data_IF_484514687717
#
_entry.id   IF_484514687717
#
_cell.length_a   1.000
_cell.length_b   1.000
_cell.length_c   1.000
_cell.angle_alpha   90.00
_cell.angle_beta   90.00
_cell.angle_gamma   90.00
#
_symmetry.space_group_name_H-M   'P 1'
#
loop_
_entity.id
_entity.type
_entity.pdbx_description
1 polymer ?
#
# COMPACT_ATOMS: atom_id res chain seq x y z
N UNK A 1 75.36 -32.02 -16.25
CA UNK A 1 75.36 -33.19 -16.26
C UNK A 1 73.59 -32.93 -16.33
N UNK A 2 73.15 -33.86 -17.81
CA UNK A 2 71.42 -33.85 -17.71
C UNK A 2 71.30 -35.30 -16.80
N UNK A 3 69.90 -35.63 -16.33
CA UNK A 3 68.59 -35.76 -16.81
C UNK A 3 67.57 -35.95 -15.78
N UNK A 4 66.21 -35.78 -15.81
CA UNK A 4 65.09 -36.45 -16.31
C UNK A 4 63.60 -35.94 -15.60
N UNK A 5 62.96 -35.53 -16.73
CA UNK A 5 61.54 -36.43 -16.87
C UNK A 5 60.67 -35.45 -15.55
N UNK A 6 59.38 -35.11 -16.24
CA UNK A 6 58.09 -35.50 -16.79
C UNK A 6 56.94 -35.91 -15.90
N UNK A 7 55.52 -34.35 -16.26
CA UNK A 7 54.69 -34.72 -16.31
C UNK A 7 54.22 -33.40 -16.64
N UNK A 8 52.98 -34.30 -18.21
CA UNK A 8 51.99 -33.48 -18.31
C UNK A 8 50.72 -33.18 -17.73
N UNK A 9 49.81 -32.17 -18.12
CA UNK A 9 48.22 -31.81 -18.21
C UNK A 9 48.45 -30.75 -18.82
N UNK A 10 47.82 -30.50 -20.22
CA UNK A 10 46.78 -30.85 -20.51
C UNK A 10 45.20 -30.25 -20.41
N UNK A 11 44.90 -29.50 -21.76
CA UNK A 11 44.10 -28.40 -21.95
C UNK A 11 44.10 -28.50 -23.75
N UNK A 12 42.69 -29.42 -24.22
CA UNK A 12 42.59 -29.24 -25.50
C UNK A 12 41.57 -28.15 -25.59
N UNK A 13 41.91 -26.94 -26.47
CA UNK A 13 40.74 -26.09 -27.13
C UNK A 13 40.32 -26.98 -28.43
N UNK A 14 39.35 -26.49 -28.28
CA UNK A 14 38.07 -26.77 -29.45
C UNK A 14 36.47 -26.10 -28.75
N UNK A 15 36.03 -25.67 -29.99
CA UNK A 15 36.11 -24.55 -30.55
C UNK A 15 34.86 -23.38 -30.39
N UNK A 16 35.11 -21.87 -30.97
CA UNK A 16 34.07 -21.00 -30.95
C UNK A 16 33.28 -21.34 -32.46
N UNK A 17 32.00 -21.52 -31.74
CA UNK A 17 31.22 -21.66 -32.79
C UNK A 17 30.08 -20.56 -33.19
N UNK A 18 30.54 -19.86 -33.89
CA UNK A 18 29.55 -18.49 -35.02
C UNK A 18 28.21 -18.91 -35.84
N UNK A 19 27.00 -19.17 -34.92
CA UNK A 19 25.84 -19.28 -35.46
C UNK A 19 25.40 -17.99 -35.98
N UNK A 20 25.07 -18.14 -37.49
CA UNK A 20 24.80 -17.17 -38.26
C UNK A 20 23.06 -17.56 -37.99
N UNK A 21 22.12 -17.01 -37.73
CA UNK A 21 20.63 -17.02 -37.76
C UNK A 21 20.08 -16.47 -39.01
N UNK A 22 19.71 -17.16 -40.06
CA UNK A 22 19.33 -16.62 -41.92
C UNK A 22 17.58 -16.21 -40.90
N UNK A 23 17.49 -15.18 -41.16
CA UNK A 23 15.85 -14.45 -40.96
C UNK A 23 15.01 -14.70 -42.22
N UNK A 24 13.73 -15.79 -42.23
CA UNK A 24 13.00 -15.86 -42.59
C UNK A 24 11.52 -15.25 -42.21
N UNK A 25 11.39 -14.41 -42.73
CA UNK A 25 10.05 -13.38 -42.27
C UNK A 25 8.54 -14.40 -42.19
N UNK A 26 7.49 -14.30 -41.73
CA UNK A 26 6.25 -15.19 -41.21
C UNK A 26 6.00 -15.29 -39.78
N UNK A 27 4.68 -14.55 -39.60
CA UNK A 27 3.91 -14.96 -38.54
C UNK A 27 4.31 -14.33 -36.99
N UNK A 28 3.71 -12.61 -36.87
CA UNK A 28 3.88 -12.47 -35.87
C UNK A 28 3.72 -13.40 -34.11
N UNK A 29 5.26 -13.71 -33.96
CA UNK A 29 5.43 -14.03 -32.44
C UNK A 29 5.70 -12.85 -31.80
N UNK A 30 4.79 -12.36 -30.34
CA UNK A 30 4.73 -11.69 -29.85
C UNK A 30 6.03 -12.49 -28.57
N UNK A 31 7.15 -12.33 -29.03
CA UNK A 31 8.24 -12.37 -27.80
C UNK A 31 8.31 -11.69 -26.52
N UNK A 32 7.58 -12.10 -25.88
CA UNK A 32 7.58 -11.82 -24.48
C UNK A 32 8.76 -11.92 -24.39
N UNK A 33 9.61 -10.69 -23.73
CA UNK A 33 11.07 -10.85 -22.93
C UNK A 33 10.20 -10.90 -21.82
N UNK A 34 10.46 -11.88 -21.30
CA UNK A 34 9.97 -12.15 -19.53
C UNK A 34 11.56 -10.98 -19.27
N UNK A 35 11.09 -10.26 -18.22
CA UNK A 35 12.30 -9.80 -17.51
C UNK A 35 12.91 -10.99 -16.55
N UNK A 36 14.41 -10.90 -17.01
CA UNK A 36 14.70 -11.90 -16.75
C UNK A 36 14.64 -11.81 -15.23
N UNK A 37 14.16 -12.86 -14.33
CA UNK A 37 14.06 -13.05 -12.78
C UNK A 37 15.55 -12.66 -12.68
N UNK A 38 15.51 -11.54 -11.47
CA UNK A 38 16.75 -10.85 -11.35
C UNK A 38 17.42 -12.06 -10.26
N UNK A 39 18.31 -12.00 -10.25
CA UNK A 39 19.15 -13.54 -9.54
C UNK A 39 18.74 -13.06 -8.20
N UNK A 40 18.59 -14.44 -7.77
CA UNK A 40 17.97 -13.82 -5.73
C UNK A 40 19.43 -13.26 -5.14
N UNK A 41 18.68 -12.39 -4.50
CA UNK A 41 19.47 -11.42 -3.28
C UNK A 41 19.50 -12.13 -2.41
N UNK A 42 20.84 -12.54 -2.28
CA UNK A 42 20.78 -13.49 -1.17
C UNK A 42 21.11 -12.44 0.08
N UNK A 43 20.00 -13.36 1.39
CA UNK A 43 20.04 -12.22 3.00
C UNK A 43 21.52 -12.47 3.03
N UNK A 44 21.47 -10.55 3.06
CA UNK A 44 22.53 -9.74 3.76
C UNK A 44 23.23 -8.68 2.49
N UNK A 45 23.18 -9.05 1.29
CA UNK A 45 23.25 -8.06 0.36
C UNK A 45 22.22 -7.02 0.13
N UNK A 46 22.80 -5.22 -0.05
CA UNK A 46 21.72 -4.51 -0.16
C UNK A 46 21.80 -4.57 -1.64
N UNK A 47 20.50 -4.39 -1.74
CA UNK A 47 19.95 -4.29 -3.21
C UNK A 47 20.17 -2.51 -3.66
N UNK A 48 20.92 -2.21 -4.71
CA UNK A 48 21.65 -1.45 -5.72
C UNK A 48 20.39 -1.00 -6.55
N UNK A 49 19.93 0.16 -6.09
CA UNK A 49 19.63 1.05 -7.60
C UNK A 49 20.13 2.38 -7.80
N UNK A 50 20.56 2.71 -9.26
CA UNK A 50 21.67 4.31 -9.37
C UNK A 50 21.14 5.03 -9.57
N UNK A 51 19.45 5.29 -9.69
CA UNK A 51 18.26 6.42 -9.43
C UNK A 51 17.25 6.63 -8.69
N UNK A 52 17.10 5.79 -8.34
CA UNK A 52 15.73 5.66 -7.28
C UNK A 52 15.54 4.81 -6.69
N UNK A 53 14.61 4.14 -5.20
CA UNK A 53 14.62 3.33 -4.55
C UNK A 53 13.14 3.31 -4.03
N UNK A 54 12.34 2.52 -3.48
CA UNK A 54 11.39 2.27 -3.20
C UNK A 54 11.14 1.58 -2.35
N UNK A 55 10.88 0.60 -0.68
CA UNK A 55 10.81 0.09 0.01
C UNK A 55 9.20 0.22 0.65
N UNK A 56 8.64 -1.40 0.74
CA UNK A 56 7.49 -1.51 1.23
C UNK A 56 7.49 -2.86 1.54
N UNK A 57 6.55 -2.84 2.84
CA UNK A 57 6.23 -4.44 3.16
C UNK A 57 5.35 -5.07 1.61
N UNK A 58 4.67 -4.55 1.02
CA UNK A 58 3.92 -5.16 -0.24
C UNK A 58 5.45 -4.70 -1.64
N UNK A 59 5.26 -6.15 -1.87
CA UNK A 59 6.44 -6.08 -3.17
C UNK A 59 5.46 -5.12 -4.39
N UNK A 60 4.26 -5.59 -4.45
CA UNK A 60 3.30 -4.72 -5.63
C UNK A 60 3.29 -3.23 -5.40
N UNK A 61 2.97 -2.87 -3.81
CA UNK A 61 2.98 -1.42 -3.88
C UNK A 61 4.31 -0.55 -4.01
N UNK A 62 5.54 -1.47 -3.47
CA UNK A 62 6.68 -1.15 -3.95
C UNK A 62 7.21 -0.86 -6.00
N UNK A 63 6.59 -1.84 -6.51
CA UNK A 63 7.14 -1.70 -7.90
C UNK A 63 5.80 -0.76 -8.54
N UNK A 64 4.43 -0.45 -7.34
CA UNK A 64 3.64 1.47 -7.79
C UNK A 64 4.37 1.83 -7.78
N UNK A 65 5.42 2.07 -6.43
CA UNK A 65 6.26 3.48 -6.17
C UNK A 65 6.92 3.53 -7.14
N UNK A 66 8.13 2.40 -7.67
CA UNK A 66 9.09 2.32 -8.66
C UNK A 66 8.98 2.96 -9.85
N UNK A 67 7.57 2.64 -10.22
CA UNK A 67 7.17 2.55 -11.71
C UNK A 67 7.20 4.10 -11.94
N UNK A 68 6.11 4.97 -10.86
CA UNK A 68 6.33 6.58 -10.35
C UNK A 68 7.33 6.95 -10.80
N UNK A 69 8.89 6.50 -9.80
CA UNK A 69 9.53 7.41 -10.36
C UNK A 69 10.64 7.35 -11.83
N UNK A 70 10.30 5.96 -12.18
CA UNK A 70 10.61 5.39 -13.69
C UNK A 70 10.11 6.47 -14.97
N UNK A 71 8.53 6.88 -14.52
CA UNK A 71 7.75 7.69 -15.13
C UNK A 71 8.26 9.18 -14.75
N UNK A 72 9.19 9.61 -14.16
CA UNK A 72 9.98 11.03 -13.30
C UNK A 72 9.10 11.43 -12.82
N UNK A 73 8.26 10.96 -11.57
CA UNK A 73 7.55 11.28 -10.74
C UNK A 73 8.43 11.59 -9.92
N UNK A 74 8.19 12.61 -9.17
CA UNK A 74 9.46 12.98 -7.67
C UNK A 74 9.05 11.59 -6.10
N UNK A 75 9.96 12.21 -5.18
CA UNK A 75 9.64 11.09 -4.49
C UNK A 75 8.26 10.81 -3.35
N UNK A 76 8.08 12.53 -3.61
CA UNK A 76 6.89 12.31 -2.83
C UNK A 76 5.20 11.80 -3.75
N UNK A 77 5.30 12.04 -4.78
CA UNK A 77 4.36 10.95 -5.95
C UNK A 77 4.42 9.50 -5.99
N UNK A 78 6.08 9.20 -5.47
CA UNK A 78 6.13 7.45 -5.17
C UNK A 78 5.74 6.89 -4.37
N UNK A 79 5.45 8.01 -3.06
CA UNK A 79 5.67 7.63 -1.48
C UNK A 79 3.76 7.56 -1.47
N UNK A 80 3.32 8.58 -2.24
CA UNK A 80 1.74 8.68 -2.00
C UNK A 80 1.56 7.75 -3.19
N UNK A 81 1.79 7.13 -4.00
CA UNK A 81 1.20 5.98 -4.88
C UNK A 81 1.54 4.69 -4.35
N UNK A 82 2.74 4.43 -3.43
CA UNK A 82 2.46 3.53 -2.57
C UNK A 82 1.65 3.64 -1.79
N UNK A 83 1.47 4.60 -0.85
CA UNK A 83 0.57 4.52 0.49
C UNK A 83 -0.31 4.09 0.04
N UNK A 84 -1.04 4.38 -1.30
CA UNK A 84 -2.53 4.25 -1.76
C UNK A 84 -2.42 2.61 -2.26
N UNK A 85 -1.45 1.88 -3.16
CA UNK A 85 -1.61 0.56 -3.19
C UNK A 85 -1.08 -0.45 -2.09
N UNK A 86 -0.55 0.54 -0.57
CA UNK A 86 -0.30 -0.40 0.61
C UNK A 86 -2.21 -0.54 0.99
N UNK A 87 -2.43 0.57 0.79
CA UNK A 87 -4.24 0.68 1.38
C UNK A 87 -4.94 -0.85 0.72
N UNK A 88 -4.42 -1.38 -0.49
CA UNK A 88 -5.37 -2.53 -1.20
C UNK A 88 -4.58 -3.41 -0.78
N UNK A 89 -2.92 -3.82 -1.00
CA UNK A 89 -2.22 -5.01 -0.63
C UNK A 89 -1.95 -5.07 0.09
N UNK A 90 -1.54 -4.36 1.43
CA UNK A 90 -1.27 -4.91 2.65
C UNK A 90 -2.52 -4.28 3.51
N UNK A 91 -3.67 -4.72 3.36
CA UNK A 91 -4.87 -4.09 4.30
C UNK A 91 -4.68 -4.18 6.00
N UNK A 92 -3.44 -5.05 6.25
CA UNK A 92 -3.09 -5.26 8.02
C UNK A 92 -2.93 -3.79 8.30
N UNK A 93 -2.63 -2.57 6.83
CA UNK A 93 -1.92 -1.54 7.91
C UNK A 93 -1.69 -0.63 6.99
N UNK A 94 -1.59 -1.17 6.02
CA UNK A 94 -1.90 0.64 4.91
C UNK A 94 -3.23 0.61 5.20
N UNK A 95 -3.56 1.48 4.34
CA UNK A 95 -5.07 1.95 4.51
C UNK A 95 -5.50 3.60 4.40
N UNK A 96 -6.97 3.76 4.33
CA UNK A 96 -7.32 5.38 3.99
C UNK A 96 -8.21 5.48 5.28
N UNK A 97 -8.42 4.40 5.89
CA UNK A 97 -9.52 4.55 6.94
C UNK A 97 -8.33 4.78 8.30
N UNK A 98 -7.13 5.21 8.50
CA UNK A 98 -6.57 5.19 9.35
C UNK A 98 -5.70 6.74 9.39
N UNK A 99 -4.64 6.58 9.83
CA UNK A 99 -3.64 7.78 9.76
C UNK A 99 -2.12 7.64 9.96
N UNK A 100 -1.51 8.86 10.15
CA UNK A 100 0.04 8.30 9.80
C UNK A 100 0.87 10.03 9.64
N UNK A 101 2.36 9.30 9.31
CA UNK A 101 2.93 10.87 9.07
C UNK A 101 4.03 10.51 7.82
N UNK A 102 4.32 11.45 7.28
CA UNK A 102 5.45 11.62 6.35
C UNK A 102 6.03 12.61 6.69
N UNK A 103 7.59 12.01 6.72
CA UNK A 103 8.56 12.80 6.33
C UNK A 103 9.77 13.10 5.23
N UNK A 104 9.92 14.18 4.73
CA UNK A 104 10.45 15.01 3.52
C UNK A 104 12.14 15.60 3.72
N UNK A 105 12.56 15.07 3.25
CA UNK A 105 13.77 15.65 2.89
C UNK A 105 14.41 16.03 1.52
N UNK A 106 14.01 17.56 1.57
CA UNK A 106 14.15 18.04 -0.24
C UNK A 106 15.77 18.08 -0.32
N UNK A 107 15.92 18.12 -1.79
CA UNK A 107 17.62 18.86 -2.07
C UNK A 107 18.48 19.58 -1.93
N UNK A 108 17.62 20.97 -1.56
CA UNK A 108 18.00 21.63 -1.02
C UNK A 108 18.32 21.67 0.65
N UNK A 109 18.05 20.57 1.44
CA UNK A 109 18.73 20.42 2.41
C UNK A 109 17.35 20.63 3.40
N UNK A 110 16.16 21.29 3.03
CA UNK A 110 15.05 21.19 3.87
C UNK A 110 14.47 20.18 4.08
N UNK A 111 13.94 20.36 5.74
CA UNK A 111 12.72 18.92 6.10
C UNK A 111 11.44 19.74 6.43
N UNK A 112 10.48 19.02 5.78
CA UNK A 112 8.90 19.11 6.75
C UNK A 112 8.86 17.56 7.30
N UNK A 113 7.42 17.63 7.73
CA UNK A 113 6.58 16.65 7.82
C UNK A 113 4.90 17.01 7.87
N UNK A 114 4.48 16.14 7.03
CA UNK A 114 2.79 15.71 7.41
C UNK A 114 2.56 15.15 8.17
N UNK A 115 1.45 16.13 9.31
CA UNK A 115 1.01 15.07 10.24
C UNK A 115 -0.74 14.65 9.71
N UNK A 116 -0.84 13.57 9.76
CA UNK A 116 -1.96 13.11 8.80
C UNK A 116 -2.84 12.06 10.28
N UNK A 117 -2.28 12.47 11.52
CA UNK A 117 -2.45 11.45 12.74
C UNK A 117 -4.48 11.59 12.74
N UNK A 118 -4.74 10.63 12.81
CA UNK A 118 -6.53 10.69 13.39
C UNK A 118 -6.75 11.61 14.55
N UNK A 119 -7.88 11.96 14.41
CA UNK A 119 -8.31 12.73 15.28
C UNK A 119 -9.55 12.52 16.02
N UNK A 120 -9.89 12.55 17.54
CA UNK A 120 -10.72 12.27 17.80
C UNK A 120 -11.92 13.32 17.37
N UNK A 121 -12.89 12.24 17.35
CA UNK A 121 -14.59 13.05 16.77
C UNK A 121 -15.15 13.96 17.92
N UNK A 122 -15.46 14.94 17.50
CA UNK A 122 -16.26 16.12 18.09
C UNK A 122 -16.90 15.80 19.67
N UNK A 123 -17.21 14.71 19.69
CA UNK A 123 -17.94 14.10 21.11
C UNK A 123 -17.12 13.32 21.61
N UNK A 124 -15.80 13.13 21.51
CA UNK A 124 -15.08 12.29 22.15
C UNK A 124 -14.80 13.06 23.29
N UNK A 125 -14.88 12.19 24.34
CA UNK A 125 -14.48 12.99 25.71
C UNK A 125 -13.64 11.89 26.68
N UNK A 126 -13.27 12.52 28.05
CA UNK A 126 -11.84 12.01 28.55
C UNK A 126 -12.45 9.86 29.20
N UNK A 127 -13.39 10.43 29.67
CA UNK A 127 -13.98 8.97 30.17
C UNK A 127 -14.40 8.02 29.54
N UNK A 128 -14.52 8.18 27.69
CA UNK A 128 -15.28 7.67 26.98
C UNK A 128 -14.91 6.39 26.98
N UNK A 129 -13.68 5.43 27.66
CA UNK A 129 -13.75 4.56 27.50
C UNK A 129 -13.36 3.79 28.88
N UNK A 130 -13.73 4.35 29.69
CA UNK A 130 -14.56 3.71 31.44
C UNK A 130 -15.60 2.68 31.26
N UNK A 131 -15.55 2.23 32.35
CA UNK A 131 -17.24 1.16 32.35
C UNK A 131 -18.16 2.27 33.60
N UNK A 132 -19.28 1.95 34.12
CA UNK A 132 -20.16 2.37 34.88
C UNK A 132 -19.24 2.96 36.27
N UNK A 133 -18.36 1.91 36.79
CA UNK A 133 -17.76 1.72 38.17
C UNK A 133 -16.54 2.68 37.96
N UNK A 134 -16.26 3.44 37.06
CA UNK A 134 -14.99 4.00 36.47
C UNK A 134 -13.59 3.54 36.13
N UNK A 135 -13.71 2.17 35.80
CA UNK A 135 -12.56 1.11 35.18
C UNK A 135 -12.43 0.95 33.95
N UNK A 136 -10.89 1.23 33.45
CA UNK A 136 -11.11 1.04 32.07
C UNK A 136 -11.38 0.01 31.75
N UNK A 137 -11.78 0.01 30.30
CA UNK A 137 -12.58 -1.06 29.38
C UNK A 137 -11.58 -1.55 28.12
N UNK A 138 -10.76 -2.51 27.80
CA UNK A 138 -9.95 -2.65 26.60
C UNK A 138 -10.93 -2.93 25.79
N UNK A 139 -12.26 -3.58 25.97
CA UNK A 139 -13.00 -3.99 24.82
C UNK A 139 -13.51 -2.95 24.39
N UNK A 140 -14.37 -1.70 25.15
CA UNK A 140 -14.35 -0.59 24.47
C UNK A 140 -13.38 0.23 23.38
N UNK A 141 -12.24 0.03 24.17
CA UNK A 141 -11.24 0.73 23.42
C UNK A 141 -10.34 0.44 22.37
N UNK A 142 -10.57 -1.10 22.23
CA UNK A 142 -9.80 -1.71 21.13
C UNK A 142 -10.74 -2.44 20.15
N UNK A 143 -12.48 -2.48 20.56
CA UNK A 143 -12.93 -3.19 20.16
C UNK A 143 -14.53 -3.31 19.55
N UNK A 144 -14.44 -1.79 19.76
CA UNK A 144 -15.97 -0.80 19.29
C UNK A 144 -14.99 -0.05 18.36
N UNK A 145 -17.34 0.40 18.00
CA UNK A 145 -16.72 2.21 17.39
C UNK A 145 -16.52 3.21 17.45
N UNK A 146 -16.48 3.13 19.04
CA UNK A 146 -15.65 4.82 20.13
C UNK A 146 -13.99 4.50 19.37
N UNK A 147 -13.30 3.25 19.41
CA UNK A 147 -11.98 3.62 18.95
C UNK A 147 -11.67 3.95 17.84
N UNK A 148 -12.58 4.63 16.68
CA UNK A 148 -12.22 4.97 15.36
C UNK A 148 -12.35 6.41 15.51
N UNK A 149 -11.06 7.22 15.03
CA UNK A 149 -10.74 8.39 14.71
C UNK A 149 -10.83 8.83 13.60
N UNK A 150 -10.82 10.18 13.58
CA UNK A 150 -11.39 10.29 11.73
C UNK A 150 -9.99 10.59 11.30
N UNK A 151 -10.33 9.40 10.11
CA UNK A 151 -8.99 9.12 9.52
C UNK A 151 -8.26 10.11 8.62
N UNK A 152 -6.78 10.18 8.45
CA UNK A 152 -6.40 11.33 8.06
C UNK A 152 -5.46 11.04 6.87
N UNK A 153 -5.30 10.01 6.51
CA UNK A 153 -4.51 9.50 5.52
C UNK A 153 -5.12 10.00 4.13
N UNK A 154 -5.73 9.99 3.55
CA UNK A 154 -5.92 11.42 2.33
C UNK A 154 -6.07 12.04 2.04
N UNK A 155 -6.24 12.94 3.29
CA UNK A 155 -5.62 14.14 3.71
C UNK A 155 -4.30 14.45 4.01
N UNK A 156 -3.61 13.88 4.34
CA UNK A 156 -1.99 13.65 4.08
C UNK A 156 -1.95 13.92 3.10
N UNK A 157 -1.90 12.51 2.31
CA UNK A 157 -1.75 12.44 0.74
C UNK A 157 -1.94 13.58 -0.63
N UNK A 158 -2.80 14.11 0.14
CA UNK A 158 -3.43 15.16 -0.98
C UNK A 158 -2.88 16.21 -0.28
N UNK A 159 -2.70 16.65 0.64
CA UNK A 159 -1.93 17.88 1.12
C UNK A 159 -0.23 17.75 0.24
N UNK A 160 0.16 17.23 1.13
CA UNK A 160 1.72 16.25 0.42
C UNK A 160 1.92 16.59 -0.92
N UNK A 161 1.34 16.04 -2.16
CA UNK A 161 1.06 16.22 -3.19
C UNK A 161 0.64 17.24 -3.88
N UNK A 162 -0.64 18.38 -3.29
CA UNK A 162 -0.89 19.54 -3.65
C UNK A 162 0.57 20.74 -3.32
N UNK A 163 0.86 20.30 -2.36
CA UNK A 163 2.53 20.95 -2.13
C UNK A 163 3.55 20.92 -3.06
N UNK A 164 3.60 19.52 -3.69
CA UNK A 164 5.59 18.67 -4.12
C UNK A 164 4.77 18.06 -5.14
N UNK A 165 3.73 17.92 -5.04
CA UNK A 165 3.59 16.64 -6.61
C UNK A 165 4.19 17.37 -7.78
N UNK A 166 4.52 15.94 -8.35
CA UNK A 166 4.83 16.52 -10.16
C UNK A 166 4.30 15.85 -10.89
N UNK A 167 3.27 15.08 -10.20
CA UNK A 167 2.92 13.80 -11.34
C UNK A 167 0.97 14.12 -11.17
N UNK A 168 -0.08 14.41 -12.10
CA UNK A 168 -1.30 14.34 -12.15
C UNK A 168 -1.83 13.61 -10.56
N UNK A 169 -2.78 14.09 -10.00
CA UNK A 169 -3.31 13.10 -8.91
C UNK A 169 -3.83 11.62 -9.57
N UNK A 170 -4.53 11.72 -10.57
CA UNK A 170 -5.34 10.60 -11.12
C UNK A 170 -3.94 9.78 -11.34
N UNK A 171 -3.06 9.85 -11.90
CA UNK A 171 -1.69 9.24 -11.85
C UNK A 171 -1.26 8.17 -10.53
N UNK A 172 -1.58 8.64 -10.02
CA UNK A 172 -0.97 8.76 -8.74
C UNK A 172 -1.69 7.57 -7.77
N UNK A 173 -3.32 7.53 -7.76
CA UNK A 173 -4.39 7.03 -7.44
C UNK A 173 -4.71 5.90 -8.12
N UNK A 174 -4.97 6.13 -9.74
CA UNK A 174 -5.27 4.64 -10.63
C UNK A 174 -4.88 3.05 -10.23
N UNK A 175 -3.44 3.14 -10.30
CA UNK A 175 -2.95 1.95 -9.90
C UNK A 175 -3.46 1.53 -8.21
N UNK A 176 -3.95 1.88 -7.60
CA UNK A 176 -4.56 1.61 -6.12
C UNK A 176 -5.92 1.09 -6.86
N UNK A 177 -6.63 1.94 -7.67
CA UNK A 177 -8.09 1.60 -7.96
C UNK A 177 -7.69 0.68 -8.68
N UNK A 178 -7.25 0.20 -9.95
CA UNK A 178 -6.95 -1.18 -10.60
C UNK A 178 -6.63 -2.55 -9.78
N UNK A 179 -5.45 -2.20 -9.01
CA UNK A 179 -5.79 -3.48 -8.23
C UNK A 179 -6.79 -3.77 -7.34
N UNK A 180 -7.75 -2.48 -7.16
CA UNK A 180 -8.64 -2.85 -5.64
C UNK A 180 -9.75 -3.91 -6.71
N UNK A 181 -9.72 -3.22 -8.20
CA UNK A 181 -10.83 -3.60 -9.24
C UNK A 181 -10.94 -5.19 -9.43
N UNK A 182 -9.36 -5.44 -10.36
CA UNK A 182 -9.04 -6.46 -11.30
C UNK A 182 -8.39 -7.46 -10.24
N UNK A 183 -7.95 -6.91 -8.65
CA UNK A 183 -7.15 -7.96 -7.99
C UNK A 183 -5.86 -7.80 -7.89
N UNK A 184 -5.22 -8.66 -7.29
CA UNK A 184 -3.95 -8.98 -6.94
C UNK A 184 -3.89 -10.23 -6.11
N UNK A 185 -2.52 -10.88 -6.54
CA UNK A 185 -2.47 -12.21 -5.99
C UNK A 185 -1.98 -11.64 -4.27
N UNK A 186 -2.68 -12.92 -3.33
CA UNK A 186 -2.32 -12.83 -2.03
C UNK A 186 -1.12 -13.57 -1.75
N UNK A 187 -0.42 -12.90 -0.61
CA UNK A 187 0.92 -13.29 -0.58
C UNK A 187 0.72 -14.35 0.63
N UNK A 188 1.62 -15.05 1.27
CA UNK A 188 1.84 -15.83 2.23
C UNK A 188 1.47 -15.24 3.69
N UNK A 189 2.06 -14.05 3.84
CA UNK A 189 1.83 -13.04 5.01
C UNK A 189 0.07 -12.60 4.83
N UNK A 190 -0.51 -12.24 3.96
CA UNK A 190 -1.79 -12.16 3.81
C UNK A 190 -2.68 -13.04 3.76
N UNK A 191 -2.40 -14.35 3.45
CA UNK A 191 -2.82 -15.60 3.48
C UNK A 191 -3.05 -15.66 5.08
N UNK A 192 -2.45 -15.96 5.73
CA UNK A 192 -1.34 -16.13 6.77
C UNK A 192 -2.79 -15.30 8.06
N UNK A 193 -2.94 -13.93 7.67
CA UNK A 193 -3.50 -12.96 8.60
C UNK A 193 -5.20 -12.85 8.11
N UNK A 194 -5.72 -13.48 7.19
CA UNK A 194 -6.99 -13.48 6.07
C UNK A 194 -7.74 -14.83 7.74
N UNK A 195 -7.37 -16.06 8.00
CA UNK A 195 -7.86 -16.83 8.87
C UNK A 195 -8.21 -15.78 9.87
N UNK A 196 -7.48 -14.97 10.61
CA UNK A 196 -7.52 -14.38 12.23
C UNK A 196 -8.70 -13.45 11.87
N UNK A 197 -8.75 -12.41 10.72
CA UNK A 197 -9.06 -11.51 10.69
C UNK A 197 -10.97 -12.63 10.46
N UNK A 198 -11.17 -13.18 9.40
CA UNK A 198 -12.16 -14.17 9.64
C UNK A 198 -13.27 -14.75 10.43
N UNK A 199 -12.24 -14.96 11.07
CA UNK A 199 -12.94 -15.54 12.99
C UNK A 199 -13.09 -14.62 13.65
N UNK A 200 -12.20 -13.30 13.88
CA UNK A 200 -12.60 -12.19 14.75
C UNK A 200 -13.99 -11.60 13.82
N UNK A 201 -14.00 -11.07 12.44
CA UNK A 201 -15.26 -10.46 11.51
C UNK A 201 -16.69 -11.30 11.82
N UNK A 202 -16.52 -12.54 11.91
CA UNK A 202 -17.26 -13.16 11.95
C UNK A 202 -17.99 -13.61 13.82
N UNK A 203 -17.29 -13.06 14.01
CA UNK A 203 -17.72 -13.55 16.19
C UNK A 203 -18.04 -11.91 16.51
N UNK A 204 -18.24 -10.83 16.00
CA UNK A 204 -18.55 -9.65 15.84
C UNK A 204 -19.55 -9.21 14.92
N UNK A 205 -20.15 -10.18 14.02
CA UNK A 205 -21.24 -9.93 13.13
C UNK A 205 -20.63 -8.62 11.92
N UNK A 206 -19.38 -8.72 11.58
CA UNK A 206 -18.79 -7.60 10.33
C UNK A 206 -18.97 -8.28 8.74
N UNK A 207 -20.39 -8.77 8.46
CA UNK A 207 -20.42 -9.18 7.76
C UNK A 207 -20.00 -8.85 6.08
N UNK A 208 -19.90 -7.07 6.38
CA UNK A 208 -19.12 -6.65 5.33
C UNK A 208 -17.61 -6.93 4.92
N UNK A 209 -17.13 -7.12 6.18
CA UNK A 209 -15.45 -7.39 6.60
C UNK A 209 -15.66 -8.71 5.63
N UNK A 210 -16.58 -10.00 6.40
CA UNK A 210 -16.79 -11.45 5.77
C UNK A 210 -16.55 -11.21 3.96
N UNK A 211 -17.34 -10.61 3.65
CA UNK A 211 -17.52 -10.44 2.03
C UNK A 211 -16.30 -9.85 1.69
N UNK A 212 -16.10 -9.07 2.07
CA UNK A 212 -14.91 -8.56 1.44
C UNK A 212 -13.28 -9.01 1.38
N UNK A 213 -13.57 -9.65 2.59
CA UNK A 213 -12.13 -10.75 2.72
C UNK A 213 -12.03 -12.25 2.68
N UNK A 214 -13.38 -12.71 1.64
CA UNK A 214 -13.44 -14.29 2.30
C UNK A 214 -14.12 -14.52 0.70
N UNK A 215 -13.56 -15.43 0.18
CA UNK A 215 -13.92 -16.04 -0.90
C UNK A 215 -14.81 -17.04 -0.62
N UNK A 216 -16.26 -16.73 -1.37
CA UNK A 216 -17.12 -17.08 -0.62
C UNK A 216 -17.10 -18.07 0.61
N UNK A 217 -16.79 -17.40 1.93
CA UNK A 217 -16.77 -17.65 3.42
C UNK A 217 -15.64 -18.16 3.63
N UNK A 218 -14.64 -18.73 2.41
CA UNK A 218 -13.45 -19.32 3.08
C UNK A 218 -12.12 -18.47 3.00
N UNK A 219 -11.50 -18.16 3.79
CA UNK A 219 -10.01 -17.17 3.71
C UNK A 219 -9.31 -17.57 2.45
N UNK A 220 -8.84 -16.91 1.76
CA UNK A 220 -8.12 -16.59 0.20
C UNK A 220 -6.84 -17.37 0.86
N UNK A 221 -5.97 -18.34 -0.23
CA UNK A 221 -5.05 -18.89 -0.07
C UNK A 221 -4.28 -18.22 -0.78
N UNK A 222 -2.75 -18.34 0.15
CA UNK A 222 -1.71 -17.55 -1.37
C UNK A 222 -1.65 -18.13 -2.79
N UNK A 223 -1.49 -16.83 -3.64
CA UNK A 223 -1.36 -17.29 -4.76
C UNK A 223 -3.03 -17.10 -5.70
N UNK A 224 -3.57 -16.80 -4.90
CA UNK A 224 -4.89 -16.63 -5.21
C UNK A 224 -5.43 -15.49 -5.53
N UNK A 225 -6.35 -14.84 -6.62
CA UNK A 225 -6.76 -13.54 -6.65
C UNK A 225 -7.62 -12.97 -5.69
N UNK A 226 -7.30 -11.91 -4.77
CA UNK A 226 -8.47 -10.98 -4.22
C UNK A 226 -8.69 -10.00 -4.87
N UNK A 227 -10.12 -9.71 -4.28
CA UNK A 227 -10.70 -8.38 -5.58
C UNK A 227 -11.30 -7.98 -4.55
N UNK A 228 -11.37 -6.43 -4.28
CA UNK A 228 -12.17 -5.45 -3.19
C UNK A 228 -13.04 -4.25 -3.73
N UNK A 229 -13.95 -4.51 -4.68
CA UNK A 229 -14.40 -3.66 -5.56
C UNK A 229 -15.24 -2.33 -4.90
N UNK A 230 -15.35 -2.92 -3.81
CA UNK A 230 -16.20 -1.93 -3.06
C UNK A 230 -15.16 -0.55 -2.38
N UNK A 231 -14.00 -0.91 -1.78
CA UNK A 231 -12.77 0.01 -1.90
C UNK A 231 -12.11 0.35 -3.44
N UNK A 232 -12.48 -0.07 -4.88
CA UNK A 232 -12.01 0.15 -5.68
C UNK A 232 -13.11 1.63 -6.29
N UNK A 233 -14.13 1.30 -5.89
CA UNK A 233 -15.08 2.61 -6.19
C UNK A 233 -15.15 3.84 -4.97
N UNK A 234 -14.69 3.40 -3.65
CA UNK A 234 -14.03 4.37 -3.01
C UNK A 234 -13.13 5.29 -3.52
N UNK A 235 -11.89 3.98 -3.50
CA UNK A 235 -10.22 4.93 -4.39
C UNK A 235 -10.95 5.77 -5.64
N UNK A 236 -11.78 5.29 -6.78
CA UNK A 236 -11.91 5.91 -8.01
C UNK A 236 -12.75 7.35 -7.33
N UNK A 237 -13.86 7.06 -6.62
CA UNK A 237 -14.55 9.09 -5.37
C UNK A 237 -12.81 9.45 -5.02
N UNK A 238 -12.20 9.36 -4.73
CA UNK A 238 -10.89 9.66 -4.00
C UNK A 238 -9.78 10.74 -5.28
N UNK A 239 -10.21 9.59 -6.58
CA UNK A 239 -9.10 9.84 -7.78
C UNK A 239 -9.99 11.26 -8.54
N UNK A 240 -11.21 10.97 -8.43
CA UNK A 240 -12.05 11.95 -9.55
C UNK A 240 -12.18 13.15 -8.75
N UNK A 241 -12.63 13.28 -7.19
CA UNK A 241 -13.16 14.44 -6.25
C UNK A 241 -11.73 14.73 -5.19
N UNK A 242 -10.37 14.05 -5.63
CA UNK A 242 -9.44 14.58 -4.76
C UNK A 242 -9.83 14.42 -3.15
N UNK A 243 -9.36 14.96 -2.71
CA UNK A 243 -9.60 15.45 -1.20
C UNK A 243 -11.09 14.68 -0.46
N UNK A 244 -11.83 15.27 -1.20
CA UNK A 244 -13.51 15.30 -1.01
C UNK A 244 -13.87 14.35 -1.40
N UNK A 245 -13.37 13.13 -1.96
CA UNK A 245 -13.89 12.26 -2.98
C UNK A 245 -14.24 11.55 -1.58
N UNK A 246 -12.94 11.30 -0.15
CA UNK A 246 -13.45 10.67 1.14
C UNK A 246 -14.05 11.67 2.18
N UNK A 247 -13.98 12.81 2.10
CA UNK A 247 -14.21 13.66 3.13
C UNK A 247 -15.88 13.85 3.41
N UNK A 248 -16.07 14.35 2.31
CA UNK A 248 -17.43 14.88 1.57
C UNK A 248 -18.58 13.50 0.34
N UNK A 249 -19.79 14.38 0.66
CA UNK A 249 -20.34 13.26 -0.46
C UNK A 249 -20.46 11.40 0.26
N UNK A 250 -20.35 10.80 -1.02
CA UNK A 250 -20.98 9.10 -0.64
C UNK A 250 -20.37 8.81 0.25
N UNK A 251 -18.35 8.80 0.42
CA UNK A 251 -17.98 8.04 0.95
C UNK A 251 -18.33 8.46 2.43
N UNK A 252 -18.00 9.93 3.00
CA UNK A 252 -18.65 10.38 4.11
C UNK A 252 -19.43 9.82 4.63
N UNK A 253 -20.73 10.57 3.77
CA UNK A 253 -21.63 9.31 4.33
C UNK A 253 -22.31 8.34 4.60
N UNK A 254 -21.69 7.31 3.89
CA UNK A 254 -21.09 5.59 4.27
C UNK A 254 -20.61 5.10 5.64
N UNK A 255 -19.66 6.35 5.77
CA UNK A 255 -18.41 6.51 7.01
C UNK A 255 -19.56 6.60 8.32
N UNK A 256 -20.04 7.60 8.20
CA UNK A 256 -21.06 8.84 9.37
C UNK A 256 -21.89 7.44 9.49
N UNK A 257 -22.65 6.69 8.42
CA UNK A 257 -23.93 5.82 8.62
C UNK A 257 -23.29 4.12 9.11
N UNK A 258 -22.29 4.27 9.13
CA UNK A 258 -21.51 3.02 9.89
C UNK A 258 -21.36 3.45 11.20
N UNK A 259 -20.87 4.69 11.49
CA UNK A 259 -20.50 4.84 12.90
C UNK A 259 -21.73 4.86 13.91
N UNK A 260 -22.99 5.68 13.15
CA UNK A 260 -24.04 5.43 13.56
C UNK A 260 -25.05 4.35 14.35
N UNK A 261 -24.60 3.42 12.99
CA UNK A 261 -25.06 1.52 13.58
C UNK A 261 -24.32 1.15 14.76
N UNK A 262 -22.87 1.28 14.91
CA UNK A 262 -22.11 0.97 15.25
C UNK A 262 -21.83 1.51 16.57
N UNK A 263 -22.27 2.81 17.08
CA UNK A 263 -22.41 3.35 17.95
C UNK A 263 -21.38 4.28 18.47
N UNK A 264 -20.40 4.13 16.70
CA UNK A 264 -19.35 5.37 17.43
C UNK A 264 -19.71 6.70 16.83
N UNK A 265 -18.30 7.77 17.15
CA UNK A 265 -19.12 9.44 17.26
C UNK A 265 -18.36 10.00 15.82
N UNK A 266 -17.62 9.38 14.85
CA UNK A 266 -17.67 10.04 13.72
C UNK A 266 -18.66 10.83 12.74
N UNK A 267 -19.37 11.64 12.78
CA UNK A 267 -20.05 12.49 11.92
C UNK A 267 -19.91 12.99 10.66
N UNK A 268 -20.86 13.17 9.49
CA UNK A 268 -20.05 13.96 8.35
C UNK A 268 -19.44 15.25 8.48
N UNK A 269 -19.59 16.16 10.04
CA UNK A 269 -18.82 17.54 10.26
C UNK A 269 -17.70 17.07 10.39
N UNK A 270 -17.40 16.41 11.43
CA UNK A 270 -16.02 16.03 11.88
C UNK A 270 -14.83 15.44 10.50
N UNK A 271 -15.51 14.48 9.66
CA UNK A 271 -14.66 14.22 8.33
C UNK A 271 -14.52 15.85 7.50
N UNK A 272 -15.64 16.46 7.31
CA UNK A 272 -15.61 17.24 6.87
C UNK A 272 -14.37 18.76 7.33
N UNK A 273 -14.72 18.71 8.28
CA UNK A 273 -13.60 19.19 9.25
C UNK A 273 -12.36 18.95 9.41
N UNK A 274 -12.11 17.71 9.26
CA UNK A 274 -10.34 17.01 9.40
C UNK A 274 -9.24 17.47 8.33
N UNK A 275 -8.47 18.33 8.82
CA UNK A 275 -6.95 18.48 8.46
C UNK A 275 -5.92 18.14 8.39
N UNK A 276 -5.04 17.66 7.53
CA UNK A 276 -3.78 17.44 8.34
C UNK A 276 -2.72 18.69 8.23
N UNK A 277 -1.41 18.53 9.21
CA UNK A 277 -1.24 19.69 9.29
C UNK A 277 0.26 19.13 9.14
N UNK A 278 0.71 20.38 7.89
CA UNK A 278 2.65 20.22 7.84
C UNK A 278 3.58 21.11 8.78
N UNK A 279 4.27 20.44 9.47
CA UNK A 279 4.91 20.54 10.77
C UNK A 279 6.37 20.46 10.93
N UNK A 280 6.97 21.38 11.12
CA UNK A 280 8.97 21.49 11.61
C UNK A 280 9.10 19.86 12.18
N UNK A 281 9.93 19.26 11.68
CA UNK A 281 10.60 18.09 12.46
C UNK A 281 11.20 18.62 13.31
N UNK A 282 11.25 17.76 14.51
CA UNK A 282 12.29 17.67 15.40
C UNK A 282 13.77 17.09 14.88
N UNK A 283 14.61 18.36 15.17
CA UNK A 283 16.21 17.98 14.37
C UNK A 283 17.04 18.13 16.04
#
# INVERSE_FOLDING_TARGET
>A
MRPRAHLRRGGVAAPLALALAVATAGAGTWLAVRADAAAPVRAGDPVRAPNGMVVSQSAIASEVGARVLEEGGNAIDAAVATGLALAVTHPTAGNIGGGGFMVVRFPDGRVTAYDFRERAPAAAHPDMFLEADGEYSPERHHNSHLAVGVPGTVAGFWMAHAAHGSRSWEDLVDPAVELARDGFPVSEDLADGLDYLLRDARERGYTATVDAYSNAGRPWTAGETIRLPDLARTLARIRDQGRDGFYRGETARMLAAEMERGGGWITEADLADYEAVEREPVV
#
